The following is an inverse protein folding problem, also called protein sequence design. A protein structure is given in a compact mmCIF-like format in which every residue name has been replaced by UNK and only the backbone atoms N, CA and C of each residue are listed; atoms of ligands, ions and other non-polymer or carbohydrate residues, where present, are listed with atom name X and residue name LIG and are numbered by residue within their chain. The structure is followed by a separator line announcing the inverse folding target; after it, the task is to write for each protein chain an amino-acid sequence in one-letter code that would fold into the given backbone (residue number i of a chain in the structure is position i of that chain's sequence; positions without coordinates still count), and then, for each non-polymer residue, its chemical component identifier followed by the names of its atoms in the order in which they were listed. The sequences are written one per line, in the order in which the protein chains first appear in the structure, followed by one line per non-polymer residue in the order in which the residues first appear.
data_IF_774773455008
#
_entry.id   IF_774773455008
#
_cell.length_a   1.000
_cell.length_b   1.000
_cell.length_c   1.000
_cell.angle_alpha   90.00
_cell.angle_beta   90.00
_cell.angle_gamma   90.00
#
_symmetry.space_group_name_H-M   'P 1'
#
loop_
_entity.id
_entity.type
_entity.pdbx_description
1 polymer ?
#
# COMPACT_ATOMS: atom_id res chain seq x y z
N UNK A 1 -6.74 -3.71 4.64
CA UNK A 1 -5.97 -4.84 5.49
C UNK A 1 -7.31 -5.64 5.97
N UNK A 2 -7.31 -6.99 6.38
CA UNK A 2 -8.36 -7.36 7.56
C UNK A 2 -8.15 -6.69 8.83
N UNK A 3 -9.74 -7.49 9.43
CA UNK A 3 -9.63 -6.87 10.85
C UNK A 3 -8.26 -7.08 11.96
N UNK A 4 -8.00 -8.65 12.04
CA UNK A 4 -7.07 -9.19 12.68
C UNK A 4 -5.25 -8.47 12.24
N UNK A 5 -5.61 -7.47 10.59
CA UNK A 5 -4.69 -7.27 10.67
C UNK A 5 -4.21 -5.60 11.38
N UNK A 6 -5.67 -4.65 11.56
CA UNK A 6 -5.92 -3.74 12.31
C UNK A 6 -5.74 -4.10 13.79
N UNK A 7 -5.73 -5.01 14.17
CA UNK A 7 -5.31 -5.88 15.32
C UNK A 7 -3.87 -5.16 16.02
N UNK A 8 -3.38 -6.03 14.29
CA UNK A 8 -1.59 -5.94 15.10
C UNK A 8 -0.85 -4.78 14.60
N UNK A 9 -1.99 -3.84 14.04
CA UNK A 9 -1.58 -2.33 13.78
C UNK A 9 -1.52 -1.28 15.51
N UNK A 10 -2.60 -1.50 16.20
CA UNK A 10 -3.24 -1.46 17.27
C UNK A 10 -2.08 -1.72 18.24
N UNK A 11 -1.74 -2.92 18.24
CA UNK A 11 -0.42 -3.64 18.68
C UNK A 11 0.67 -3.00 18.77
N UNK A 12 0.93 -2.87 17.58
CA UNK A 12 2.16 -1.90 17.23
C UNK A 12 2.08 -0.66 17.74
N UNK A 13 0.82 0.69 17.94
CA UNK A 13 1.03 1.55 18.57
C UNK A 13 0.98 1.64 19.85
N UNK A 14 0.51 0.63 20.47
CA UNK A 14 0.31 0.16 21.71
C UNK A 14 1.67 -0.08 22.11
N UNK A 15 2.73 -0.38 21.37
CA UNK A 15 4.20 -0.40 21.78
C UNK A 15 5.14 0.71 21.62
N UNK A 16 4.07 1.89 20.98
CA UNK A 16 5.10 3.18 20.83
C UNK A 16 4.36 3.81 22.59
N UNK A 17 3.45 4.13 22.70
CA UNK A 17 2.83 4.64 24.10
C UNK A 17 1.86 4.40 24.73
N UNK A 18 1.89 2.94 24.69
CA UNK A 18 1.35 1.62 26.44
C UNK A 18 -0.30 2.40 26.48
N UNK A 19 -0.62 2.48 25.50
CA UNK A 19 -1.92 2.42 24.89
C UNK A 19 -2.76 1.24 25.47
N UNK A 20 -3.90 1.21 25.47
CA UNK A 20 -4.86 -0.10 25.66
C UNK A 20 -5.89 -0.05 24.21
N UNK A 21 -6.64 -0.98 23.98
CA UNK A 21 -7.08 -1.69 22.85
C UNK A 21 -8.62 -2.78 23.74
N UNK A 22 -9.23 -2.60 23.14
CA UNK A 22 -10.55 -3.41 22.59
C UNK A 22 -10.91 -3.61 21.29
N UNK A 23 -11.88 -4.40 21.58
CA UNK A 23 -12.54 -5.32 20.60
C UNK A 23 -13.40 -3.79 19.46
N UNK A 24 -14.26 -2.89 20.23
CA UNK A 24 -14.80 -2.38 19.95
C UNK A 24 -14.07 -0.71 19.11
N UNK A 25 -12.39 -0.64 19.87
CA UNK A 25 -11.70 -0.11 19.12
C UNK A 25 -10.98 -0.25 17.78
N UNK A 26 -10.60 -2.04 17.76
CA UNK A 26 -10.63 -2.40 16.52
C UNK A 26 -11.19 -2.30 15.56
N UNK A 27 -12.69 -2.45 16.16
CA UNK A 27 -13.34 -2.31 14.89
C UNK A 27 -13.50 -1.08 14.07
N UNK A 28 -13.84 0.24 15.15
CA UNK A 28 -13.69 1.35 14.38
C UNK A 28 -12.47 1.94 13.71
N UNK A 29 -10.90 1.37 14.18
CA UNK A 29 -10.09 1.17 13.61
C UNK A 29 -10.22 0.71 12.31
N UNK A 30 -10.89 -0.38 12.06
CA UNK A 30 -10.57 -0.87 10.48
C UNK A 30 -11.56 -0.20 9.92
N UNK A 31 -12.90 0.15 10.13
CA UNK A 31 -13.80 0.73 9.10
C UNK A 31 -13.01 1.81 8.49
N UNK A 32 -12.49 2.10 9.13
CA UNK A 32 -11.06 3.55 8.27
C UNK A 32 -10.37 3.25 7.69
N UNK A 33 -9.29 1.97 7.85
CA UNK A 33 -8.38 1.36 7.65
C UNK A 33 -8.38 0.41 6.52
N UNK A 34 -9.58 -0.21 6.63
CA UNK A 34 -9.74 -1.20 5.90
C UNK A 34 -9.52 -1.31 4.30
N UNK A 35 -9.19 -0.18 3.42
CA UNK A 35 -9.39 0.12 2.06
C UNK A 35 -7.30 0.04 1.79
N UNK A 36 -6.93 0.06 2.70
CA UNK A 36 -5.77 0.21 2.98
C UNK A 36 -4.73 -0.99 3.45
N UNK A 37 -3.22 -1.22 2.81
CA UNK A 37 -2.29 -2.26 3.26
C UNK A 37 -2.17 -2.44 4.71
N UNK A 38 -1.84 -3.18 5.39
CA UNK A 38 -1.09 -3.38 6.88
C UNK A 38 0.11 -2.74 6.74
N UNK A 39 1.18 -2.96 5.53
CA UNK A 39 2.35 -2.34 5.23
C UNK A 39 2.39 -0.76 5.09
N UNK A 40 1.34 -0.15 4.36
CA UNK A 40 1.15 1.41 4.02
C UNK A 40 0.62 1.77 6.02
N UNK A 41 -0.19 1.04 6.58
CA UNK A 41 -0.21 1.49 7.85
C UNK A 41 0.97 2.01 8.72
N UNK A 42 1.53 0.53 9.03
CA UNK A 42 3.01 0.73 10.00
C UNK A 42 3.76 1.32 9.27
N UNK A 43 3.77 1.59 8.00
CA UNK A 43 4.51 2.93 7.77
C UNK A 43 4.14 3.83 7.92
N UNK A 44 2.93 4.55 8.27
CA UNK A 44 2.62 5.96 8.41
C UNK A 44 2.53 6.00 10.16
N UNK A 45 2.36 4.60 11.15
CA UNK A 45 2.82 5.09 12.48
C UNK A 45 3.76 4.84 12.75
N UNK A 46 4.86 4.54 12.29
CA UNK A 46 6.54 4.52 12.26
C UNK A 46 7.19 6.07 12.07
N UNK A 47 6.51 6.63 10.93
CA UNK A 47 6.71 7.99 10.35
C UNK A 47 6.41 8.91 11.48
N UNK A 48 4.71 8.84 11.80
CA UNK A 48 4.89 9.70 12.61
C UNK A 48 4.93 9.37 14.25
N UNK A 49 5.58 8.56 14.64
CA UNK A 49 6.37 8.70 15.90
C UNK A 49 7.82 8.79 15.66
N UNK A 50 8.12 8.71 14.43
CA UNK A 50 10.01 8.95 14.30
C UNK A 50 9.44 10.63 14.27
N UNK A 51 8.73 11.18 13.73
CA UNK A 51 8.51 12.68 13.66
C UNK A 51 8.37 13.55 14.70
N UNK A 52 7.13 12.61 15.64
CA UNK A 52 6.56 13.74 16.46
C UNK A 52 6.49 13.07 17.71
N UNK A 53 5.77 13.35 19.28
CA UNK A 53 5.56 12.43 19.96
C UNK A 53 4.24 12.79 20.50
N UNK A 54 3.19 13.51 19.43
CA UNK A 54 1.85 13.64 19.79
C UNK A 54 1.37 12.08 19.59
N UNK A 55 -0.20 12.00 20.30
CA UNK A 55 -1.03 11.30 19.81
C UNK A 55 -1.54 11.13 18.84
N UNK A 56 -1.34 9.67 18.46
CA UNK A 56 -1.76 9.19 16.94
C UNK A 56 -3.15 8.81 17.09
N UNK A 57 -4.12 9.64 16.05
CA UNK A 57 -4.89 8.78 16.05
C UNK A 57 -5.60 8.54 14.43
N UNK A 58 -6.65 7.77 14.07
CA UNK A 58 -6.73 7.31 12.76
C UNK A 58 -6.55 8.43 11.68
N UNK A 59 -7.03 9.44 12.11
CA UNK A 59 -7.10 10.35 10.98
C UNK A 59 -5.32 10.96 10.18
N UNK A 60 -4.57 10.54 11.26
CA UNK A 60 -3.42 11.42 10.62
C UNK A 60 -2.55 9.96 10.43
N UNK A 61 -2.78 8.33 10.44
CA UNK A 61 -2.30 7.47 10.12
C UNK A 61 -3.03 7.69 8.59
N UNK A 62 -4.54 7.57 7.88
CA UNK A 62 -4.77 8.15 6.82
C UNK A 62 -4.02 9.28 5.97
N UNK A 63 -3.43 10.23 6.75
CA UNK A 63 -3.40 11.65 5.71
C UNK A 63 -2.34 11.17 5.40
N UNK A 64 -1.02 10.31 6.60
CA UNK A 64 0.31 9.92 6.32
C UNK A 64 -0.03 8.97 4.95
N UNK A 65 -0.70 8.02 5.07
CA UNK A 65 -1.13 6.96 3.99
C UNK A 65 -1.38 8.03 2.32
N UNK A 66 -2.17 8.33 2.89
CA UNK A 66 -2.67 9.30 1.03
C UNK A 66 -1.20 10.37 0.84
N UNK A 67 -0.69 11.20 1.39
CA UNK A 67 0.76 11.79 1.23
C UNK A 67 1.55 10.91 0.43
N UNK A 68 1.53 9.59 1.29
CA UNK A 68 2.54 8.66 0.70
C UNK A 68 2.01 8.15 -0.65
N UNK A 69 1.03 7.81 -0.55
CA UNK A 69 0.40 7.15 -1.98
C UNK A 69 0.59 8.28 -3.24
N UNK A 70 0.38 9.78 -3.03
CA UNK A 70 0.39 10.91 -3.93
C UNK A 70 1.92 11.09 -4.52
N UNK A 71 2.93 11.03 -3.36
CA UNK A 71 4.21 11.02 -3.57
C UNK A 71 4.96 9.88 -4.68
N UNK A 72 4.27 8.33 -4.05
CA UNK A 72 4.79 7.69 -4.89
C UNK A 72 4.15 7.76 -6.65
N UNK A 73 2.63 8.11 -6.80
CA UNK A 73 2.52 7.75 -8.18
C UNK A 73 3.43 9.17 -8.47
N UNK A 74 3.50 10.21 -8.15
CA UNK A 74 4.18 11.58 -8.84
C UNK A 74 5.87 11.10 -9.42
N UNK A 75 6.32 10.13 -9.02
CA UNK A 75 7.25 9.58 -9.68
C UNK A 75 7.45 8.66 -11.47
N UNK A 76 5.56 8.85 -11.37
CA UNK A 76 5.53 7.55 -12.26
C UNK A 76 5.04 8.47 -13.51
N UNK A 77 5.05 9.82 -12.85
CA UNK A 77 4.33 10.80 -13.87
C UNK A 77 2.73 10.00 -14.80
N UNK A 78 3.03 9.50 -15.70
CA UNK A 78 1.90 8.27 -16.91
C UNK A 78 2.01 6.90 -16.44
N UNK A 79 0.87 6.78 -15.69
CA UNK A 79 1.19 5.36 -15.55
C UNK A 79 0.17 4.63 -17.04
N UNK A 80 0.95 3.90 -17.66
CA UNK A 80 0.52 3.26 -18.85
C UNK A 80 1.40 1.92 -18.67
N UNK A 81 0.46 0.47 -19.44
CA UNK A 81 0.36 -0.93 -19.35
C UNK A 81 2.03 -0.94 -20.48
N UNK A 82 1.85 -2.08 -19.98
CA UNK A 82 3.04 -2.87 -21.34
C UNK A 82 2.33 -3.21 -22.13
N UNK A 83 3.04 -3.73 -23.59
CA UNK A 83 1.92 -3.63 -24.64
C UNK A 83 1.26 -5.16 -24.81
N UNK A 84 1.90 -5.82 -24.32
CA UNK A 84 1.58 -7.24 -23.85
C UNK A 84 0.38 -7.13 -22.74
N UNK A 85 -0.27 -6.11 -22.38
CA UNK A 85 -1.42 -6.04 -21.69
C UNK A 85 -2.81 -4.64 -22.49
N UNK A 86 -2.19 -3.99 -23.28
CA UNK A 86 -2.83 -3.79 -24.26
C UNK A 86 -3.49 -4.23 -25.89
N UNK A 87 -3.97 -5.66 -25.32
CA UNK A 87 -4.75 -5.94 -26.19
C UNK A 87 -6.16 -5.88 -26.73
N UNK A 88 -6.33 -5.07 -25.99
CA UNK A 88 -8.08 -4.37 -25.84
C UNK A 88 -8.20 -2.93 -24.92
N UNK A 89 -9.41 -1.85 -25.21
CA UNK A 89 -9.17 -1.02 -24.08
C UNK A 89 -9.90 -1.46 -22.70
N UNK A 90 -10.27 -2.33 -23.14
CA UNK A 90 -10.92 -3.24 -21.08
C UNK A 90 -9.28 -3.28 -20.86
N UNK A 91 -8.98 -4.35 -21.22
CA UNK A 91 -7.54 -4.85 -20.72
C UNK A 91 -6.38 -3.63 -20.54
N UNK A 92 -6.51 -2.77 -21.06
CA UNK A 92 -5.48 -1.48 -20.63
C UNK A 92 -5.93 -1.03 -19.70
N UNK A 93 -7.45 -0.62 -19.59
CA UNK A 93 -8.11 0.17 -18.31
C UNK A 93 -7.37 -0.67 -17.33
N UNK A 94 -8.60 -1.63 -17.31
CA UNK A 94 -8.04 -2.66 -15.81
C UNK A 94 -6.77 -2.90 -15.21
N UNK A 95 -5.60 -2.89 -16.28
CA UNK A 95 -3.76 -3.37 -16.02
C UNK A 95 -3.35 -2.16 -15.67
N UNK A 96 -3.86 -0.52 -16.23
CA UNK A 96 -3.80 0.53 -15.57
C UNK A 96 -3.97 0.64 -14.36
N UNK A 97 -5.68 0.43 -13.77
CA UNK A 97 -6.43 0.78 -12.45
C UNK A 97 -5.19 -0.07 -11.57
N UNK A 98 -4.92 -0.92 -11.91
CA UNK A 98 -4.25 -2.57 -11.54
C UNK A 98 -2.84 -2.09 -11.03
N UNK A 99 -2.07 -1.28 -11.87
CA UNK A 99 -0.54 -0.62 -11.64
C UNK A 99 -0.81 0.72 -11.02
N UNK A 100 -1.85 1.72 -11.31
CA UNK A 100 -1.91 2.22 -10.13
C UNK A 100 -2.38 2.47 -8.63
N UNK A 101 -2.96 0.93 -8.45
CA UNK A 101 -2.96 0.54 -7.34
C UNK A 101 -1.65 -0.10 -6.68
N UNK A 102 -1.13 -1.02 -7.26
CA UNK A 102 -0.16 -1.28 -7.09
C UNK A 102 1.58 -0.23 -6.30
N UNK A 103 1.41 0.75 -7.71
CA UNK A 103 2.47 1.88 -7.03
C UNK A 103 2.04 2.76 -5.89
N UNK A 104 1.09 3.20 -6.11
CA UNK A 104 0.22 3.83 -5.44
C UNK A 104 0.23 3.17 -3.73
N UNK A 105 0.24 1.95 -3.25
CA UNK A 105 0.54 1.11 -2.19
C UNK A 105 1.70 0.62 -1.86
N UNK A 106 2.73 1.10 -2.56
CA UNK A 106 4.16 0.65 -2.78
C UNK A 106 4.14 -0.91 -2.88
N UNK A 107 3.39 -1.92 -3.03
CA UNK A 107 3.60 -3.21 -3.68
C UNK A 107 4.43 -3.05 -4.80
N UNK A 108 4.46 -2.25 -5.94
CA UNK A 108 4.84 -2.04 -7.24
C UNK A 108 5.77 -0.72 -6.54
N UNK A 109 7.16 -1.31 -7.03
CA UNK A 109 8.55 0.23 -6.58
C UNK A 109 8.13 1.13 -8.43
N UNK A 110 9.04 2.20 -8.18
CA UNK A 110 9.01 3.06 -9.55
C UNK A 110 9.90 1.93 -10.35
N UNK A 111 11.08 1.65 -10.05
CA UNK A 111 11.71 0.95 -10.53
C UNK A 111 11.96 -0.55 -11.21
N UNK A 112 10.87 -1.30 -10.41
CA UNK A 112 9.82 -2.72 -10.59
C UNK A 112 8.75 -2.59 -11.88
N UNK A 113 8.58 -1.14 -12.13
CA UNK A 113 7.46 -0.47 -13.00
C UNK A 113 8.36 -0.20 -14.18
N UNK A 114 9.30 0.31 -13.70
CA UNK A 114 10.64 0.39 -15.41
C UNK A 114 10.64 -0.69 -15.81
N UNK A 115 11.29 -2.06 -15.39
CA UNK A 115 11.54 -3.02 -15.41
C UNK A 115 9.91 -3.88 -15.93
N UNK A 116 9.01 -3.46 -15.72
CA UNK A 116 8.00 -4.57 -16.13
C UNK A 116 7.32 -3.67 -17.32
N UNK A 117 7.91 -2.57 -17.47
CA UNK A 117 7.41 -1.60 -18.83
C UNK A 117 8.60 -2.49 -20.43
N UNK A 118 9.69 -2.76 -19.81
CA UNK A 118 11.35 -2.96 -20.58
C UNK A 118 10.58 -4.52 -20.77
N UNK A 119 10.18 -5.50 -19.77
CA UNK A 119 9.70 -7.51 -19.97
C UNK A 119 9.08 -7.60 -21.28
N UNK A 120 7.74 -6.58 -21.38
CA UNK A 120 6.91 -6.97 -22.05
C UNK A 120 6.11 -7.85 -21.90
N UNK A 121 6.17 -8.55 -20.10
CA UNK A 121 5.34 -9.43 -19.92
C UNK A 121 4.53 -9.34 -19.39
N UNK A 122 3.26 -9.72 -19.49
CA UNK A 122 1.59 -9.20 -18.99
C UNK A 122 1.56 -9.31 -17.33
N UNK A 123 0.80 -8.15 -17.14
CA UNK A 123 1.15 -7.33 -15.50
C UNK A 123 0.96 -8.92 -14.44
N UNK A 124 -0.13 -9.68 -14.82
CA UNK A 124 -0.38 -10.91 -14.14
C UNK A 124 0.72 -11.81 -13.83
N UNK A 125 1.82 -12.12 -14.94
CA UNK A 125 2.90 -13.04 -14.90
C UNK A 125 3.87 -12.39 -14.09
N UNK A 126 4.36 -10.75 -14.53
CA UNK A 126 5.47 -10.14 -13.69
C UNK A 126 5.24 -10.11 -12.39
N UNK A 127 3.60 -9.56 -12.00
CA UNK A 127 3.31 -9.61 -10.30
C UNK A 127 3.41 -10.79 -9.87
N UNK A 128 3.06 -12.04 -10.47
CA UNK A 128 3.37 -13.02 -9.78
C UNK A 128 4.94 -13.21 -9.46
N UNK A 129 5.97 -13.06 -9.96
CA UNK A 129 7.04 -13.45 -10.50
C UNK A 129 7.59 -12.20 -8.88
N UNK A 130 7.21 -11.02 -8.68
CA UNK A 130 7.74 -10.27 -7.79
C UNK A 130 7.19 -10.85 -6.30
N UNK A 131 5.67 -11.71 -6.26
CA UNK A 131 5.25 -12.43 -4.84
C UNK A 131 6.03 -13.40 -4.49
N UNK A 132 6.68 -13.77 -6.00
CA UNK A 132 7.39 -15.14 -5.23
C UNK A 132 8.85 -14.57 -4.80
N UNK A 133 9.06 -13.63 -5.27
CA UNK A 133 10.81 -12.80 -4.60
C UNK A 133 10.39 -12.53 -3.32
N UNK A 134 8.88 -12.09 -3.20
CA UNK A 134 8.82 -11.99 -1.86
C UNK A 134 8.53 -12.44 -0.57
N UNK A 135 7.93 -13.72 -0.95
CA UNK A 135 7.60 -14.73 0.09
C UNK A 135 8.85 -15.66 0.00
N UNK A 136 9.87 -15.89 -0.58
CA UNK A 136 11.08 -16.42 -0.26
C UNK A 136 12.15 -15.69 0.39
N UNK A 137 12.18 -14.58 0.89
CA UNK A 137 12.96 -13.58 2.17
C UNK A 137 12.39 -13.63 3.06
#
# INVERSE_FOLDING_TARGET
MRLTETGALLALISAYDNRNFNEETTAAWYDLLSPYTLAEAKHAVKKHYSETRDWLMPADVLRIIKTERRTRLAKVETIVPSRADMTDTAAELATTKALSKAIASGQLTPEQYGDYLRSDTPWSTYRRGILALKGAA
#
